data_IF_196949008697
#
_entry.id   IF_196949008697
#
_cell.length_a   1.000
_cell.length_b   1.000
_cell.length_c   1.000
_cell.angle_alpha   90.00
_cell.angle_beta   90.00
_cell.angle_gamma   90.00
#
_symmetry.space_group_name_H-M   'P 1'
#
loop_
_entity.id
_entity.type
_entity.pdbx_description
1 polymer ?
#
# COMPACT_ATOMS: atom_id res chain seq x y z
N UNK A 1 -58.66 53.59 29.71
CA UNK A 1 -58.89 55.13 28.88
C UNK A 1 -57.51 54.74 28.39
N UNK A 2 -57.03 55.15 26.79
CA UNK A 2 -58.49 54.45 25.84
C UNK A 2 -57.83 52.81 25.34
N UNK A 3 -58.43 52.30 24.51
CA UNK A 3 -58.99 52.52 22.80
C UNK A 3 -59.03 53.77 22.32
N UNK A 4 -59.31 53.39 20.97
CA UNK A 4 -60.18 52.13 20.12
C UNK A 4 -59.19 51.71 18.94
N UNK A 5 -59.40 51.52 17.67
CA UNK A 5 -60.20 50.68 17.05
C UNK A 5 -60.01 49.17 16.02
N UNK A 6 -61.32 48.39 15.80
CA UNK A 6 -60.24 47.80 14.30
C UNK A 6 -60.99 48.53 13.03
N UNK A 7 -60.98 48.27 12.22
CA UNK A 7 -61.82 47.56 11.51
C UNK A 7 -61.51 47.09 9.71
N UNK A 8 -62.13 46.23 9.77
CA UNK A 8 -62.82 45.40 8.69
C UNK A 8 -61.96 45.31 7.20
N UNK A 9 -62.77 44.66 5.81
CA UNK A 9 -62.66 44.37 4.84
C UNK A 9 -63.43 44.95 4.05
N UNK A 10 -63.84 44.79 2.69
CA UNK A 10 -63.10 43.83 1.37
C UNK A 10 -63.39 44.75 -0.31
N UNK A 11 -63.58 43.69 -0.83
CA UNK A 11 -63.82 44.26 -2.41
C UNK A 11 -62.84 44.03 -3.52
N UNK A 12 -63.29 43.76 -4.62
CA UNK A 12 -62.59 43.06 -5.57
C UNK A 12 -62.86 44.25 -6.86
N UNK A 13 -62.63 43.30 -8.29
CA UNK A 13 -62.41 44.21 -9.44
C UNK A 13 -61.55 45.49 -10.01
N UNK A 14 -61.19 45.73 -10.85
CA UNK A 14 -61.14 44.89 -12.43
C UNK A 14 -60.13 45.23 -13.07
N UNK A 15 -59.39 44.30 -14.35
CA UNK A 15 -58.82 44.97 -15.59
C UNK A 15 -58.45 43.71 -16.40
N UNK A 16 -58.91 43.93 -17.73
CA UNK A 16 -58.48 42.92 -19.01
C UNK A 16 -57.66 43.72 -19.53
N UNK A 17 -56.69 42.79 -20.12
CA UNK A 17 -56.32 42.34 -21.61
C UNK A 17 -55.49 41.49 -21.65
N UNK A 18 -55.50 40.58 -23.09
CA UNK A 18 -54.75 40.16 -23.93
C UNK A 18 -54.14 40.40 -25.04
N UNK A 19 -52.90 39.77 -25.08
CA UNK A 19 -52.17 39.45 -26.57
C UNK A 19 -51.11 39.80 -26.40
N UNK A 20 -50.22 38.78 -26.56
CA UNK A 20 -49.44 37.97 -27.73
C UNK A 20 -48.42 38.48 -28.29
N UNK A 21 -47.36 38.23 -29.08
CA UNK A 21 -46.33 38.29 -29.83
C UNK A 21 -46.59 39.61 -30.85
N UNK A 22 -45.29 40.73 -30.70
CA UNK A 22 -45.13 40.79 -32.38
C UNK A 22 -43.63 39.63 -32.90
N UNK A 23 -44.10 39.76 -34.67
CA UNK A 23 -43.05 39.28 -34.89
C UNK A 23 -43.06 40.01 -36.34
N UNK A 24 -42.33 40.38 -36.75
CA UNK A 24 -41.82 41.29 -37.90
C UNK A 24 -40.33 41.56 -38.27
N UNK A 25 -39.21 41.09 -38.62
CA UNK A 25 -39.12 40.79 -39.93
C UNK A 25 -38.76 41.89 -40.99
N UNK A 26 -37.90 42.22 -41.41
CA UNK A 26 -36.63 43.06 -42.55
C UNK A 26 -35.53 42.18 -42.77
N UNK A 27 -34.96 41.45 -43.89
CA UNK A 27 -35.30 42.41 -45.22
C UNK A 27 -33.93 42.71 -45.97
N UNK A 28 -33.48 41.96 -46.54
CA UNK A 28 -32.45 42.18 -48.10
C UNK A 28 -32.94 41.52 -49.09
N UNK A 29 -32.03 41.99 -50.17
CA UNK A 29 -33.07 42.57 -51.61
C UNK A 29 -31.68 41.77 -52.93
N UNK A 30 -32.89 41.03 -53.31
CA UNK A 30 -32.66 40.70 -54.94
C UNK A 30 -31.50 39.82 -55.43
N UNK A 31 -31.69 38.92 -56.74
CA UNK A 31 -31.10 37.83 -57.12
C UNK A 31 -32.05 37.41 -58.11
N UNK A 32 -32.55 38.02 -58.87
CA UNK A 32 -33.82 37.17 -60.07
C UNK A 32 -32.50 36.46 -61.34
N UNK A 33 -32.80 35.59 -61.45
CA UNK A 33 -32.46 34.52 -62.47
C UNK A 33 -33.61 33.58 -62.99
N UNK A 34 -34.21 33.65 -64.23
CA UNK A 34 -34.94 32.71 -65.10
C UNK A 34 -34.45 31.46 -65.66
N UNK A 35 -34.62 30.48 -65.48
CA UNK A 35 -34.98 29.15 -65.95
C UNK A 35 -35.55 28.21 -65.86
N UNK A 36 -36.44 28.23 -66.97
CA UNK A 36 -37.65 27.56 -67.65
C UNK A 36 -36.95 26.11 -67.99
N UNK A 37 -36.71 25.31 -66.71
CA UNK A 37 -37.30 23.70 -67.06
C UNK A 37 -37.65 23.07 -67.12
N UNK A 38 -38.69 22.36 -67.72
CA UNK A 38 -39.38 21.07 -67.54
C UNK A 38 -38.89 19.77 -67.90
N UNK A 39 -38.87 18.97 -67.08
CA UNK A 39 -37.96 17.10 -66.87
C UNK A 39 -38.57 16.75 -65.94
N UNK A 40 -39.66 15.79 -66.13
CA UNK A 40 -39.77 14.55 -65.57
C UNK A 40 -38.81 13.51 -64.72
N UNK A 41 -38.75 13.42 -63.95
CA UNK A 41 -37.25 13.07 -63.00
C UNK A 41 -38.13 12.51 -61.60
N UNK A 42 -38.05 11.06 -61.21
CA UNK A 42 -38.58 10.75 -59.74
C UNK A 42 -37.42 11.09 -58.82
N UNK A 43 -38.31 12.14 -58.30
CA UNK A 43 -37.18 12.61 -56.61
C UNK A 43 -37.05 11.97 -56.15
N UNK A 44 -36.39 10.82 -55.88
CA UNK A 44 -35.66 9.55 -54.57
C UNK A 44 -35.60 10.78 -53.45
N UNK A 45 -36.33 10.98 -52.13
CA UNK A 45 -36.67 11.56 -51.07
C UNK A 45 -35.05 11.79 -50.78
N UNK A 46 -34.53 12.99 -50.23
CA UNK A 46 -33.52 13.60 -49.91
C UNK A 46 -32.87 12.73 -49.22
N UNK A 47 -32.11 12.44 -49.17
CA UNK A 47 -31.25 11.31 -48.17
C UNK A 47 -30.57 12.25 -46.52
N UNK A 48 -31.00 12.09 -45.94
CA UNK A 48 -30.33 13.20 -44.59
C UNK A 48 -28.86 12.39 -44.49
N UNK A 49 -28.68 13.80 -44.18
CA UNK A 49 -27.29 14.10 -43.91
C UNK A 49 -26.73 12.64 -42.95
N UNK A 50 -25.34 12.28 -43.42
CA UNK A 50 -25.53 11.58 -42.69
C UNK A 50 -24.68 11.84 -41.57
N UNK A 51 -25.47 10.75 -40.07
CA UNK A 51 -25.67 11.70 -39.16
C UNK A 51 -24.24 11.96 -38.81
N UNK A 52 -24.02 13.10 -37.95
CA UNK A 52 -22.60 13.02 -37.16
C UNK A 52 -22.10 12.10 -36.45
N UNK A 53 -20.95 11.55 -36.49
CA UNK A 53 -19.89 10.27 -35.78
C UNK A 53 -19.99 10.91 -34.32
N UNK A 54 -20.62 10.32 -33.76
CA UNK A 54 -21.02 10.29 -32.37
C UNK A 54 -20.32 9.11 -31.54
N UNK A 55 -19.50 9.08 -30.40
CA UNK A 55 -18.81 7.95 -29.13
C UNK A 55 -20.01 7.24 -29.13
N UNK A 56 -20.24 5.78 -29.49
CA UNK A 56 -21.09 4.79 -29.79
C UNK A 56 -20.60 3.60 -28.98
N UNK A 57 -19.39 3.50 -28.40
CA UNK A 57 -18.72 2.81 -27.96
C UNK A 57 -17.23 2.90 -27.46
N UNK A 58 -17.22 3.15 -25.52
CA UNK A 58 -15.79 3.08 -25.55
C UNK A 58 -15.00 1.59 -25.43
N UNK A 59 -13.67 1.41 -25.44
CA UNK A 59 -13.44 0.12 -24.89
C UNK A 59 -11.85 0.39 -24.27
N UNK A 60 -11.87 -0.09 -23.00
CA UNK A 60 -10.70 -0.11 -22.31
C UNK A 60 -9.10 -0.65 -22.36
N UNK A 61 -7.89 -0.69 -22.36
CA UNK A 61 -7.22 -1.70 -22.37
C UNK A 61 -6.08 -1.58 -21.37
N UNK A 62 -5.39 -2.08 -20.57
CA UNK A 62 -6.06 -3.41 -19.79
C UNK A 62 -7.40 -3.12 -19.31
N UNK A 63 -8.21 -4.30 -19.62
CA UNK A 63 -9.42 -4.29 -18.36
C UNK A 63 -9.39 -4.65 -16.91
N UNK A 64 -7.84 -5.31 -16.62
CA UNK A 64 -7.96 -5.68 -15.34
C UNK A 64 -6.23 -5.14 -15.29
N UNK A 65 -6.28 -4.28 -14.02
CA UNK A 65 -4.52 -4.24 -13.79
C UNK A 65 -4.05 -4.44 -12.45
N UNK A 66 -3.10 -4.84 -11.96
CA UNK A 66 -2.35 -4.94 -10.36
C UNK A 66 -1.37 -4.41 -10.33
N UNK A 67 -1.21 -3.75 -9.08
CA UNK A 67 0.19 -3.12 -8.90
C UNK A 67 0.28 -3.30 -7.34
N UNK A 68 1.56 -3.00 -6.87
CA UNK A 68 2.50 -3.89 -5.85
C UNK A 68 2.99 -2.70 -4.80
N UNK A 69 3.15 -1.54 -5.04
CA UNK A 69 3.64 -0.56 -4.30
C UNK A 69 2.93 0.93 -4.57
N UNK A 70 3.16 1.72 -3.90
CA UNK A 70 2.79 2.94 -4.04
C UNK A 70 3.32 3.65 -5.03
N UNK A 71 3.12 4.45 -5.89
CA UNK A 71 3.33 5.29 -6.91
C UNK A 71 3.94 4.60 -7.98
N UNK A 72 4.10 3.38 -8.03
CA UNK A 72 3.63 2.38 -9.29
C UNK A 72 2.53 2.64 -10.28
N UNK A 73 2.82 2.89 -11.71
CA UNK A 73 1.91 2.94 -12.74
C UNK A 73 1.27 2.13 -13.40
N UNK A 74 -0.25 2.15 -14.38
CA UNK A 74 -0.59 1.45 -15.59
C UNK A 74 -1.02 2.58 -16.13
N UNK A 75 -0.99 2.13 -17.88
CA UNK A 75 -1.10 2.88 -18.68
C UNK A 75 -2.46 2.67 -19.20
N UNK A 76 -3.32 2.81 -19.11
CA UNK A 76 -4.74 2.13 -19.46
C UNK A 76 -5.10 3.29 -20.88
N UNK A 77 -5.53 2.90 -21.86
CA UNK A 77 -5.81 3.05 -23.02
C UNK A 77 -7.48 3.16 -23.61
N UNK A 78 -7.83 3.85 -24.01
CA UNK A 78 -9.84 4.10 -24.71
C UNK A 78 -9.76 4.07 -26.21
N UNK A 79 -10.14 3.44 -26.99
CA UNK A 79 -10.33 3.34 -28.09
C UNK A 79 -12.02 3.72 -28.20
N UNK A 80 -12.29 4.89 -28.97
CA UNK A 80 -13.49 5.27 -29.24
C UNK A 80 -13.95 4.77 -30.78
N UNK A 81 -15.34 4.27 -30.73
CA UNK A 81 -15.72 4.41 -32.12
C UNK A 81 -17.52 5.07 -31.88
N UNK A 82 -17.83 5.13 -33.19
CA UNK A 82 -18.89 5.56 -33.84
C UNK A 82 -20.10 4.81 -34.26
N UNK A 83 -20.78 5.11 -34.45
CA UNK A 83 -22.29 4.61 -34.66
C UNK A 83 -22.45 3.52 -35.83
N UNK A 84 -20.92 3.65 -36.43
CA UNK A 84 -20.55 3.01 -37.85
C UNK A 84 -19.67 1.49 -37.54
N UNK A 85 -19.03 1.95 -36.39
CA UNK A 85 -18.01 1.47 -36.03
C UNK A 85 -16.41 1.84 -36.11
N UNK A 86 -16.33 2.45 -36.67
CA UNK A 86 -14.96 2.95 -37.13
C UNK A 86 -14.57 4.04 -35.82
N UNK A 87 -13.23 3.96 -36.09
CA UNK A 87 -12.45 4.60 -34.62
C UNK A 87 -12.39 6.00 -34.84
N UNK A 88 -12.65 6.63 -34.00
CA UNK A 88 -13.03 8.19 -33.82
C UNK A 88 -11.68 8.71 -33.41
N UNK A 89 -10.75 9.03 -34.16
CA UNK A 89 -9.28 9.53 -33.79
C UNK A 89 -9.25 10.73 -33.56
N UNK A 90 -8.86 11.34 -32.46
CA UNK A 90 -9.62 12.58 -31.40
C UNK A 90 -10.17 12.78 -30.95
N UNK A 91 -11.16 11.82 -30.87
CA UNK A 91 -12.24 11.97 -29.95
C UNK A 91 -12.14 12.69 -27.77
N UNK A 92 -12.57 13.30 -27.85
CA UNK A 92 -12.15 13.77 -26.56
C UNK A 92 -12.27 12.63 -24.97
N UNK A 93 -11.58 12.25 -24.10
CA UNK A 93 -12.26 11.00 -23.27
C UNK A 93 -11.93 11.53 -22.24
N UNK A 94 -12.93 11.98 -20.99
CA UNK A 94 -12.46 11.94 -19.84
C UNK A 94 -12.37 10.50 -19.48
N UNK A 95 -11.45 10.34 -18.44
CA UNK A 95 -10.73 9.62 -17.43
C UNK A 95 -11.00 9.92 -15.90
N UNK A 96 -12.23 9.07 -14.87
CA UNK A 96 -12.12 9.24 -13.79
C UNK A 96 -11.85 7.81 -13.00
N UNK A 97 -11.55 8.06 -11.61
CA UNK A 97 -11.48 6.85 -10.42
C UNK A 97 -12.69 6.44 -9.63
N UNK A 98 -12.78 5.67 -9.67
CA UNK A 98 -13.59 5.59 -8.10
C UNK A 98 -13.29 5.37 -6.83
N UNK A 99 -12.25 5.33 -6.06
CA UNK A 99 -11.60 5.55 -5.09
C UNK A 99 -10.09 6.36 -5.55
N UNK A 100 -10.21 7.00 -5.04
CA UNK A 100 -8.50 8.41 -5.94
C UNK A 100 -7.97 8.26 -4.27
N UNK A 101 -8.30 7.24 -3.11
CA UNK A 101 -7.53 7.05 -2.37
C UNK A 101 -6.62 5.62 -2.79
N UNK A 102 -7.21 4.45 -3.52
CA UNK A 102 -6.16 3.33 -3.82
C UNK A 102 -5.47 3.90 -4.87
N UNK A 103 -6.46 4.95 -5.98
CA UNK A 103 -5.72 4.97 -7.47
C UNK A 103 -6.11 5.97 -8.35
N UNK A 104 -5.16 7.10 -8.69
CA UNK A 104 -5.43 8.07 -9.24
C UNK A 104 -5.27 7.99 -10.78
N UNK A 105 -5.55 9.05 -11.48
CA UNK A 105 -5.72 8.66 -13.00
C UNK A 105 -5.28 10.26 -13.42
N UNK A 106 -4.84 10.17 -14.91
CA UNK A 106 -4.31 11.58 -15.85
C UNK A 106 -5.27 11.51 -16.94
N UNK A 107 -5.54 13.17 -17.25
CA UNK A 107 -6.30 13.35 -18.33
C UNK A 107 -5.62 12.32 -19.90
N UNK A 108 -4.46 11.60 -19.59
CA UNK A 108 -3.91 10.95 -20.34
C UNK A 108 -4.06 9.37 -20.02
N UNK A 109 -5.17 8.86 -18.81
CA UNK A 109 -5.35 7.58 -18.96
C UNK A 109 -4.13 6.83 -18.47
N UNK A 110 -3.07 7.51 -17.67
CA UNK A 110 -2.19 7.43 -17.11
C UNK A 110 -2.85 6.75 -15.80
N UNK A 111 -2.35 5.43 -14.84
CA UNK A 111 -2.76 5.07 -13.21
C UNK A 111 -1.67 5.31 -12.64
N UNK A 112 -1.87 5.74 -11.66
CA UNK A 112 -1.03 5.63 -10.59
C UNK A 112 -1.20 5.32 -9.25
N UNK A 113 -0.90 4.12 -8.47
CA UNK A 113 -1.02 3.88 -7.33
C UNK A 113 -0.92 4.80 -5.59
N UNK A 114 -2.12 4.97 -5.26
CA UNK A 114 -2.00 5.76 -4.51
C UNK A 114 -2.16 5.27 -2.76
N UNK A 115 -3.15 4.18 -2.40
CA UNK A 115 -3.25 3.10 -1.64
C UNK A 115 -3.20 1.79 -1.79
N UNK A 116 -4.11 0.82 -0.83
CA UNK A 116 -3.78 -0.47 -0.88
C UNK A 116 -5.64 -0.50 -1.29
N UNK A 117 -6.18 -1.68 -2.19
CA UNK A 117 -7.31 -1.92 -2.34
C UNK A 117 -7.89 -2.20 -3.93
N UNK A 118 -9.31 -1.97 -4.32
CA UNK A 118 -9.53 -1.55 -5.23
C UNK A 118 -10.11 -0.82 -5.91
N UNK A 119 -10.10 -0.29 -7.16
CA UNK A 119 -10.58 1.14 -7.46
C UNK A 119 -11.01 0.71 -9.28
N UNK A 120 -12.24 1.74 -9.82
CA UNK A 120 -12.33 1.18 -10.82
C UNK A 120 -12.53 2.35 -11.64
N UNK A 121 -11.60 2.38 -13.09
CA UNK A 121 -11.32 3.59 -14.19
C UNK A 121 -11.79 3.22 -14.95
N UNK A 122 -12.91 4.55 -15.09
CA UNK A 122 -13.52 4.52 -16.18
C UNK A 122 -13.30 5.89 -16.70
N UNK A 123 -13.60 5.38 -18.93
CA UNK A 123 -12.92 6.32 -19.41
C UNK A 123 -14.70 6.62 -20.45
N UNK A 124 -14.70 8.05 -20.60
CA UNK A 124 -15.80 8.53 -20.86
C UNK A 124 -15.96 9.48 -22.09
N UNK A 125 -16.47 9.09 -22.74
CA UNK A 125 -16.14 10.11 -23.99
C UNK A 125 -18.24 9.90 -25.23
N UNK A 126 -18.42 11.21 -24.95
CA UNK A 126 -20.23 11.31 -25.03
C UNK A 126 -20.28 10.97 -23.67
N UNK A 127 -21.51 10.00 -24.25
CA UNK A 127 -22.77 9.12 -23.78
C UNK A 127 -22.23 7.92 -23.34
N UNK A 128 -21.27 7.56 -24.14
CA UNK A 128 -20.30 6.24 -24.12
C UNK A 128 -19.32 6.06 -22.77
N UNK A 129 -19.40 5.01 -22.22
CA UNK A 129 -17.94 5.08 -21.33
C UNK A 129 -18.03 3.37 -21.45
N UNK A 130 -16.66 2.76 -20.73
CA UNK A 130 -16.35 1.42 -20.34
C UNK A 130 -15.35 1.78 -18.96
N UNK A 131 -15.26 0.36 -18.46
CA UNK A 131 -14.71 0.61 -17.32
C UNK A 131 -14.14 -0.27 -17.20
N UNK A 132 -12.50 -0.25 -16.25
CA UNK A 132 -11.54 -1.30 -15.77
C UNK A 132 -11.60 -1.52 -14.73
N UNK A 133 -10.69 -2.24 -14.09
CA UNK A 133 -10.63 -2.79 -12.27
C UNK A 133 -8.85 -2.29 -12.23
N UNK A 134 -8.87 -1.70 -11.24
CA UNK A 134 -7.34 -1.95 -10.74
C UNK A 134 -7.04 -2.34 -9.28
N UNK A 135 -6.31 -3.18 -9.44
CA UNK A 135 -5.87 -3.69 -7.33
C UNK A 135 -5.09 -3.17 -7.04
N UNK A 136 -4.39 -2.48 -6.16
CA UNK A 136 -3.21 -2.20 -5.81
C UNK A 136 -3.09 -3.09 -4.44
N UNK A 137 -2.15 -4.23 -4.08
CA UNK A 137 -1.91 -4.65 -3.18
C UNK A 137 -0.23 -5.29 -2.34
N UNK A 138 0.00 -4.25 -1.56
CA UNK A 138 1.75 -4.77 -1.12
C UNK A 138 1.93 -6.04 -0.61
N UNK A 139 2.44 -6.97 -1.02
CA UNK A 139 2.98 -7.92 -0.90
C UNK A 139 3.13 -8.39 0.85
N UNK A 140 3.64 -7.08 1.59
CA UNK A 140 4.35 -7.36 3.38
C UNK A 140 2.71 -7.38 3.88
N UNK A 141 1.87 -6.87 3.04
CA UNK A 141 0.41 -6.86 4.22
C UNK A 141 0.35 -8.70 4.07
N UNK A 142 0.86 -9.64 3.77
CA UNK A 142 0.10 -10.55 3.56
C UNK A 142 1.20 -11.69 4.29
N UNK A 143 2.37 -11.22 4.81
CA UNK A 143 3.18 -11.55 5.42
C UNK A 143 2.77 -10.93 7.02
N UNK A 144 2.29 -9.97 7.03
CA UNK A 144 1.66 -9.08 8.53
C UNK A 144 0.76 -9.73 8.85
N UNK A 145 -0.22 -10.21 8.06
CA UNK A 145 -1.73 -10.71 8.47
C UNK A 145 -0.95 -12.32 9.11
N UNK A 146 -0.03 -12.94 8.35
CA UNK A 146 0.37 -14.36 8.99
C UNK A 146 1.13 -13.99 10.26
N UNK A 147 2.18 -13.03 10.30
CA UNK A 147 2.41 -12.70 12.20
C UNK A 147 1.12 -12.53 12.72
N UNK A 148 0.18 -11.48 12.73
CA UNK A 148 -0.69 -11.17 13.29
C UNK A 148 -1.36 -12.63 13.78
N UNK A 149 -1.54 -13.48 12.73
CA UNK A 149 -2.07 -14.88 12.75
C UNK A 149 -1.66 -16.00 13.94
N UNK A 150 -0.38 -16.02 13.52
CA UNK A 150 1.01 -16.72 14.04
C UNK A 150 1.00 -16.75 15.66
N UNK A 151 0.79 -14.89 15.98
CA UNK A 151 1.67 -14.89 17.33
C UNK A 151 0.07 -14.14 18.29
N UNK A 152 -0.66 -14.86 18.50
CA UNK A 152 -2.12 -14.76 19.18
C UNK A 152 -2.51 -12.58 18.82
N UNK A 153 -2.31 -12.53 17.80
CA UNK A 153 -2.99 -11.08 17.40
C UNK A 153 -4.06 -10.51 18.45
N UNK A 154 -5.27 -11.16 18.12
CA UNK A 154 -6.31 -11.23 19.21
C UNK A 154 -5.90 -10.49 20.27
N UNK A 155 -5.19 -10.93 20.78
CA UNK A 155 -4.67 -10.86 22.67
C UNK A 155 -3.99 -9.65 22.52
N UNK A 156 -2.99 -8.86 21.43
CA UNK A 156 -2.34 -8.05 21.54
C UNK A 156 -2.78 -6.83 22.37
N UNK A 157 -1.65 -5.99 23.34
CA UNK A 157 -1.89 -4.84 23.70
C UNK A 157 -2.12 -3.30 22.70
N UNK A 158 -1.85 -3.91 21.89
CA UNK A 158 -2.04 -2.71 20.49
C UNK A 158 -1.67 -3.40 19.09
N UNK A 159 -3.21 -3.27 18.52
CA UNK A 159 -3.72 -3.48 17.01
C UNK A 159 -4.07 -2.65 16.40
N UNK A 160 -3.90 -1.46 16.39
CA UNK A 160 -4.37 -0.96 15.89
C UNK A 160 -4.28 -0.60 14.75
N UNK A 161 -4.85 -0.49 13.24
CA UNK A 161 -4.99 -0.41 11.79
C UNK A 161 -5.05 -1.82 11.85
N UNK A 162 -4.40 -2.98 12.55
CA UNK A 162 -3.90 -4.00 12.12
C UNK A 162 -5.71 -5.22 11.17
N UNK A 163 -5.37 -5.65 10.09
CA UNK A 163 -6.16 -6.57 9.33
C UNK A 163 -7.32 -5.55 8.86
N UNK A 164 -6.95 -4.07 8.95
CA UNK A 164 -7.84 -3.33 8.26
C UNK A 164 -7.32 -2.54 7.10
N UNK A 165 -8.17 -2.06 5.84
CA UNK A 165 -7.80 -1.52 4.29
C UNK A 165 -6.47 -0.26 4.79
N UNK A 166 -6.43 0.46 5.92
CA UNK A 166 -5.67 1.42 6.15
C UNK A 166 -4.23 0.99 5.41
N UNK A 167 -3.25 2.38 5.33
CA UNK A 167 -2.07 2.12 4.95
C UNK A 167 -1.14 1.23 5.77
N UNK A 168 0.01 0.46 5.29
CA UNK A 168 1.02 -0.29 6.36
C UNK A 168 1.37 1.11 7.15
N UNK A 169 1.75 1.65 6.63
CA UNK A 169 2.35 2.43 7.62
C UNK A 169 1.26 3.15 8.72
N UNK A 170 0.21 2.89 8.49
CA UNK A 170 -0.63 3.61 9.38
C UNK A 170 -0.94 2.34 10.73
N UNK A 171 -0.13 1.19 10.11
CA UNK A 171 -0.37 -0.04 11.40
C UNK A 171 0.58 -0.12 12.74
N UNK A 172 0.01 -0.44 13.17
CA UNK A 172 0.57 -0.26 14.94
C UNK A 172 1.89 -1.04 14.61
N UNK A 173 3.23 -0.06 15.11
CA UNK A 173 4.69 -0.85 15.31
C UNK A 173 5.45 -0.81 14.00
N UNK A 174 4.61 -0.46 12.52
CA UNK A 174 4.94 -0.57 11.17
C UNK A 174 5.59 0.76 10.75
N UNK A 175 6.75 0.96 10.27
CA UNK A 175 7.08 2.03 9.08
C UNK A 175 7.37 1.11 7.58
N UNK A 176 6.91 2.16 6.66
CA UNK A 176 7.02 1.85 5.18
C UNK A 176 7.81 2.97 4.67
N UNK A 177 8.50 2.60 3.80
CA UNK A 177 9.35 3.57 2.75
C UNK A 177 7.85 4.48 2.06
N UNK A 178 8.73 5.57 1.04
CA UNK A 178 7.51 5.87 0.50
C UNK A 178 7.07 5.26 -1.14
N UNK A 179 7.15 3.81 -0.74
CA UNK A 179 6.21 2.61 -2.31
C UNK A 179 5.42 2.03 -0.96
N UNK A 180 5.47 2.18 0.01
CA UNK A 180 4.40 1.41 0.67
C UNK A 180 4.95 0.10 1.14
N UNK A 181 6.05 -0.43 1.57
CA UNK A 181 6.82 -1.41 1.55
C UNK A 181 7.33 -1.34 2.97
N UNK A 182 7.14 -2.22 3.62
CA UNK A 182 8.06 -2.23 5.30
C UNK A 182 9.19 -2.10 5.43
N UNK A 183 9.95 -1.02 6.16
CA UNK A 183 11.08 -1.22 6.25
C UNK A 183 11.50 -0.68 7.98
N UNK A 184 10.72 -1.09 8.19
CA UNK A 184 11.09 -1.75 10.03
C UNK A 184 9.75 -1.91 10.77
N UNK A 185 9.41 -2.86 11.69
CA UNK A 185 8.53 -3.35 12.24
C UNK A 185 8.64 -3.49 13.77
N UNK A 186 8.17 -2.98 14.72
CA UNK A 186 8.44 -2.80 16.03
C UNK A 186 7.06 -3.35 16.70
N UNK A 187 6.98 -4.57 17.56
CA UNK A 187 6.22 -4.84 18.49
C UNK A 187 6.81 -5.61 19.50
N UNK A 188 7.55 -5.02 20.24
CA UNK A 188 7.97 -5.00 21.32
C UNK A 188 7.36 -4.72 22.85
N UNK A 189 7.28 -5.91 23.97
CA UNK A 189 6.99 -4.98 25.33
C UNK A 189 7.51 -3.83 25.43
N UNK A 190 6.27 -2.49 25.92
CA UNK A 190 6.69 -1.57 26.02
C UNK A 190 6.79 -1.14 27.70
N UNK A 191 7.51 -0.27 27.78
CA UNK A 191 8.32 -0.08 29.51
C UNK A 191 6.77 0.72 29.51
N UNK A 192 6.68 -0.08 30.91
CA UNK A 192 5.72 0.50 31.75
C UNK A 192 6.43 0.93 33.09
N UNK A 193 5.60 2.40 33.82
CA UNK A 193 6.18 3.32 34.23
C UNK A 193 5.73 2.95 36.03
N UNK A 194 4.97 2.53 35.67
CA UNK A 194 3.63 2.21 37.36
C UNK A 194 4.36 0.77 37.58
N UNK A 195 4.71 -0.06 36.86
CA UNK A 195 5.33 -1.68 36.94
C UNK A 195 6.41 -1.43 37.28
N UNK A 196 7.35 0.14 36.89
CA UNK A 196 8.82 -0.36 36.85
C UNK A 196 9.69 -1.29 35.79
N UNK A 197 8.63 -2.16 34.60
CA UNK A 197 9.26 -3.12 34.13
C UNK A 197 8.78 -2.67 32.48
N UNK A 198 9.24 -4.02 32.43
CA UNK A 198 8.46 -3.97 30.46
C UNK A 198 7.17 -4.97 30.66
N UNK A 199 6.10 -4.54 30.01
CA UNK A 199 4.57 -4.98 29.57
C UNK A 199 4.64 -5.77 28.52
N UNK A 200 4.93 -7.23 28.47
CA UNK A 200 4.51 -7.97 27.26
C UNK A 200 3.69 -6.74 25.98
N UNK A 201 3.71 -7.19 24.74
CA UNK A 201 2.89 -6.64 23.90
C UNK A 201 1.53 -7.32 23.33
N UNK A 202 1.89 -8.79 24.06
CA UNK A 202 1.12 -9.73 24.20
C UNK A 202 1.31 -11.21 22.94
N UNK A 203 2.99 -10.65 22.55
CA UNK A 203 3.14 -11.65 21.30
C UNK A 203 3.25 -13.08 21.89
N UNK A 204 2.22 -13.88 21.66
CA UNK A 204 2.53 -15.33 21.59
C UNK A 204 2.63 -16.55 20.84
N UNK A 205 3.51 -17.59 20.80
CA UNK A 205 3.62 -18.09 19.94
C UNK A 205 5.27 -18.07 18.93
N UNK A 206 5.42 -19.19 18.02
CA UNK A 206 5.99 -19.25 16.83
C UNK A 206 6.35 -17.26 16.04
N UNK A 207 7.88 -17.26 15.81
CA UNK A 207 8.26 -16.42 14.61
C UNK A 207 7.47 -17.04 13.40
N UNK A 208 7.01 -16.53 12.80
CA UNK A 208 6.26 -17.22 11.37
C UNK A 208 7.32 -17.06 10.36
N UNK A 209 7.93 -18.39 9.62
CA UNK A 209 9.04 -17.66 8.51
C UNK A 209 8.56 -16.62 7.48
N UNK A 210 7.00 -16.54 7.24
CA UNK A 210 6.56 -15.58 6.44
C UNK A 210 7.63 -14.19 6.64
N UNK A 211 8.17 -13.69 7.52
CA UNK A 211 8.60 -12.73 8.13
C UNK A 211 9.76 -12.46 7.22
N UNK A 212 10.43 -13.80 6.61
CA UNK A 212 11.44 -13.46 5.89
C UNK A 212 11.52 -13.30 4.91
N UNK A 213 10.11 -12.64 4.27
CA UNK A 213 9.48 -12.03 2.83
C UNK A 213 9.57 -10.84 2.89
N UNK A 214 9.90 -9.94 3.92
CA UNK A 214 9.82 -8.66 3.70
C UNK A 214 11.43 -7.51 3.57
N UNK A 215 11.23 -7.86 1.65
CA UNK A 215 12.43 -7.74 1.80
C UNK A 215 13.30 -6.42 1.77
N UNK A 216 12.65 -5.26 2.08
CA UNK A 216 13.20 -4.10 2.67
C UNK A 216 13.39 -4.08 3.75
N UNK A 217 12.62 -4.23 4.74
CA UNK A 217 13.34 -4.50 6.28
C UNK A 217 14.31 -4.25 6.55
N UNK A 218 14.51 -3.36 7.31
CA UNK A 218 16.02 -2.63 7.85
C UNK A 218 16.02 -2.79 9.37
N UNK A 219 15.11 -3.03 10.39
CA UNK A 219 14.74 -3.17 12.08
C UNK A 219 13.91 -4.47 11.96
N UNK A 220 14.17 -5.37 12.51
CA UNK A 220 12.86 -5.95 13.32
C UNK A 220 13.20 -6.29 15.11
N UNK A 221 12.07 -5.61 15.84
CA UNK A 221 12.15 -5.48 16.94
C UNK A 221 10.61 -6.36 17.50
N UNK A 222 10.84 -7.35 18.41
CA UNK A 222 9.92 -8.20 19.02
C UNK A 222 10.40 -8.41 20.57
N UNK A 223 11.19 -7.79 21.11
CA UNK A 223 11.60 -8.08 21.96
C UNK A 223 10.53 -7.91 23.34
N UNK A 224 11.05 -7.97 24.47
CA UNK A 224 10.16 -8.65 25.69
C UNK A 224 8.75 -8.62 25.65
N UNK A 225 8.72 -10.21 24.75
CA UNK A 225 7.35 -10.85 24.48
C UNK A 225 7.48 -12.28 24.79
N UNK A 226 5.89 -12.92 24.98
CA UNK A 226 6.18 -14.76 25.07
C UNK A 226 6.33 -15.40 23.50
N UNK A 227 7.39 -14.94 22.98
CA UNK A 227 7.35 -16.00 21.56
C UNK A 227 8.02 -16.75 21.83
N UNK A 228 8.11 -18.19 21.25
CA UNK A 228 8.13 -19.51 21.55
C UNK A 228 8.83 -20.04 20.06
N UNK A 229 9.19 -21.26 20.17
CA UNK A 229 9.94 -22.08 19.55
C UNK A 229 11.33 -21.56 19.01
N UNK A 230 11.57 -22.27 17.18
CA UNK A 230 12.97 -21.47 17.05
C UNK A 230 12.93 -20.52 16.35
N UNK A 231 14.15 -19.45 16.12
CA UNK A 231 14.50 -18.22 15.35
C UNK A 231 14.27 -19.03 13.82
N UNK A 232 13.11 -18.65 12.99
CA UNK A 232 13.30 -19.20 11.71
C UNK A 232 14.26 -18.81 10.90
N UNK A 233 15.28 -19.38 10.75
CA UNK A 233 15.83 -19.65 8.86
C UNK A 233 16.00 -18.30 7.82
N UNK A 234 14.70 -18.72 7.65
CA UNK A 234 14.32 -17.41 6.30
C UNK A 234 14.23 -16.00 7.03
N UNK A 235 14.59 -16.13 8.37
CA UNK A 235 14.82 -14.26 8.85
C UNK A 235 16.71 -14.21 8.14
N UNK A 236 17.15 -15.20 7.77
CA UNK A 236 18.55 -14.55 7.01
C UNK A 236 18.39 -14.47 5.48
N UNK A 237 17.21 -14.06 5.23
CA UNK A 237 16.73 -13.65 3.65
C UNK A 237 16.41 -12.19 3.70
N UNK A 238 16.41 -11.61 4.42
CA UNK A 238 16.63 -10.02 4.66
C UNK A 238 17.54 -9.40 4.42
N UNK A 239 18.00 -9.40 3.15
CA UNK A 239 19.12 -8.52 3.08
C UNK A 239 19.20 -7.33 3.14
N UNK A 240 18.57 -6.50 3.89
CA UNK A 240 18.21 -5.00 3.87
C UNK A 240 18.23 -4.81 5.68
N UNK A 241 17.87 -5.66 6.29
CA UNK A 241 18.31 -6.32 7.49
C UNK A 241 19.92 -5.21 8.25
N UNK A 242 19.62 -3.90 8.91
CA UNK A 242 20.62 -3.66 10.04
C UNK A 242 20.56 -4.12 11.58
N UNK A 243 19.16 -4.27 12.18
CA UNK A 243 18.91 -4.81 13.37
C UNK A 243 18.01 -6.10 13.52
N UNK A 244 18.16 -6.97 14.24
CA UNK A 244 17.30 -7.78 14.36
C UNK A 244 17.63 -7.72 16.16
N UNK A 245 16.53 -7.30 16.70
CA UNK A 245 16.49 -7.55 18.24
C UNK A 245 14.91 -8.40 18.78
N UNK A 246 15.30 -9.84 19.32
CA UNK A 246 14.28 -10.69 19.71
C UNK A 246 14.72 -11.11 21.11
N UNK A 247 15.71 -10.44 22.04
CA UNK A 247 16.03 -10.49 23.33
C UNK A 247 14.76 -10.62 24.27
N UNK A 248 14.56 -11.02 25.44
CA UNK A 248 13.53 -11.26 26.61
C UNK A 248 12.04 -11.91 25.64
N UNK A 249 12.49 -13.29 25.53
CA UNK A 249 11.53 -13.80 24.90
C UNK A 249 11.32 -15.59 25.27
N UNK A 250 10.82 -16.39 24.65
CA UNK A 250 10.78 -18.05 25.37
C UNK A 250 11.33 -18.63 24.36
N UNK A 251 11.96 -18.17 23.02
CA UNK A 251 12.50 -18.75 21.93
C UNK A 251 13.47 -19.82 21.96
N UNK A 252 13.64 -20.93 21.49
CA UNK A 252 14.47 -22.24 21.67
C UNK A 252 15.38 -22.49 20.27
N UNK A 253 15.74 -23.63 20.50
CA UNK A 253 16.61 -24.00 19.41
C UNK A 253 18.02 -23.51 19.03
N UNK A 254 18.55 -23.86 17.81
CA UNK A 254 19.73 -22.95 17.58
C UNK A 254 19.59 -21.77 16.85
N UNK A 255 20.84 -21.05 17.42
CA UNK A 255 21.35 -19.88 16.17
C UNK A 255 21.08 -20.32 15.01
N UNK A 256 20.29 -19.73 13.84
CA UNK A 256 20.37 -19.76 12.35
C UNK A 256 21.71 -19.62 11.89
N UNK A 257 22.47 -20.53 11.20
CA UNK A 257 23.90 -19.76 10.68
C UNK A 257 23.34 -19.28 9.43
N UNK A 258 21.87 -19.18 8.72
CA UNK A 258 21.65 -18.44 8.16
C UNK A 258 21.68 -17.09 8.06
N UNK A 259 21.48 -16.73 9.34
CA UNK A 259 21.54 -15.03 10.00
C UNK A 259 22.69 -14.80 9.27
N UNK A 260 24.00 -15.43 8.64
CA UNK A 260 25.54 -14.93 8.22
C UNK A 260 25.07 -14.13 6.74
N UNK A 261 24.24 -14.69 6.46
CA UNK A 261 23.89 -14.22 4.93
C UNK A 261 22.97 -12.27 5.23
N UNK A 262 22.87 -11.96 6.45
CA UNK A 262 22.56 -10.65 6.38
C UNK A 262 23.63 -9.36 6.76
N UNK A 263 24.27 -9.47 5.08
CA UNK A 263 25.47 -8.69 5.23
C UNK A 263 25.48 -7.20 5.23
N UNK A 264 24.44 -6.67 5.72
CA UNK A 264 24.31 -5.79 6.43
C UNK A 264 24.01 -5.14 8.01
N UNK A 265 24.03 -6.04 8.69
CA UNK A 265 23.60 -6.48 10.37
C UNK A 265 24.63 -5.77 11.02
N UNK A 266 23.76 -4.08 11.84
CA UNK A 266 24.91 -3.49 12.65
C UNK A 266 24.48 -3.85 13.59
N UNK A 267 23.68 -4.81 14.03
CA UNK A 267 23.13 -5.53 15.48
C UNK A 267 22.31 -6.79 15.48
N UNK A 268 22.42 -7.58 15.92
CA UNK A 268 22.15 -8.74 16.80
C UNK A 268 21.67 -9.27 18.24
N UNK A 269 20.56 -8.93 19.16
CA UNK A 269 20.14 -9.31 20.02
C UNK A 269 19.21 -9.91 20.37
N UNK A 270 19.52 -11.31 20.72
CA UNK A 270 18.57 -12.71 21.24
C UNK A 270 18.82 -12.81 22.85
N UNK A 271 19.46 -12.12 23.65
CA UNK A 271 19.69 -12.17 25.23
C UNK A 271 18.51 -12.56 25.77
N UNK A 272 18.33 -13.32 26.79
CA UNK A 272 17.96 -13.88 27.50
C UNK A 272 16.61 -14.51 26.74
N UNK A 273 16.85 -15.85 26.41
CA UNK A 273 16.11 -16.92 25.30
C UNK A 273 16.49 -18.07 25.56
N UNK A 274 15.99 -19.30 25.62
CA UNK A 274 16.36 -20.62 25.82
C UNK A 274 17.16 -21.54 24.56
N UNK A 275 17.74 -20.61 23.57
CA UNK A 275 18.76 -20.63 22.63
C UNK A 275 20.18 -22.18 23.04
N UNK A 276 19.73 -22.78 22.29
CA UNK A 276 20.95 -23.98 22.33
C UNK A 276 21.68 -24.48 21.41
N UNK A 277 22.49 -25.24 21.39
CA UNK A 277 23.80 -25.55 20.77
C UNK A 277 24.57 -24.88 20.32
N UNK A 278 25.70 -25.00 19.34
CA UNK A 278 26.81 -24.03 19.12
C UNK A 278 26.39 -22.57 18.80
N UNK A 279 27.41 -21.60 19.04
CA UNK A 279 27.10 -20.50 18.30
C UNK A 279 27.79 -20.68 16.72
N UNK A 280 26.74 -20.16 15.66
CA UNK A 280 27.46 -20.09 14.72
C UNK A 280 28.87 -19.80 14.15
N UNK A 281 29.83 -20.37 13.21
CA UNK A 281 31.24 -20.07 13.33
C UNK A 281 30.45 -18.94 11.78
N UNK A 282 30.00 -19.19 11.27
CA UNK A 282 29.68 -18.44 9.73
C UNK A 282 29.00 -17.03 10.38
N UNK A 283 28.59 -16.44 11.66
CA UNK A 283 27.87 -15.43 12.10
C UNK A 283 29.80 -14.04 12.03
N UNK A 284 31.28 -15.06 11.96
CA UNK A 284 32.24 -14.24 11.80
C UNK A 284 32.30 -13.26 10.09
N UNK A 285 31.05 -13.86 9.65
CA UNK A 285 31.46 -13.25 7.97
C UNK A 285 30.65 -12.10 7.57
N UNK A 286 29.63 -11.11 9.13
CA UNK A 286 28.93 -10.16 9.24
C UNK A 286 29.78 -9.08 9.43
N UNK A 287 30.65 -8.25 8.34
CA UNK A 287 31.56 -7.45 8.49
C UNK A 287 31.22 -6.02 9.07
N UNK A 288 29.72 -5.73 9.10
CA UNK A 288 28.98 -4.65 9.50
C UNK A 288 28.35 -4.93 11.09
N UNK A 289 28.66 -5.60 11.53
CA UNK A 289 28.31 -6.08 12.86
C UNK A 289 29.17 -5.56 14.26
N UNK A 290 28.08 -4.39 15.00
CA UNK A 290 28.58 -3.89 15.66
C UNK A 290 28.38 -4.36 17.17
N UNK A 291 27.46 -5.04 17.50
CA UNK A 291 26.95 -5.59 18.65
C UNK A 291 26.52 -6.99 18.49
N UNK A 292 26.69 -7.99 19.36
CA UNK A 292 26.27 -9.36 19.22
C UNK A 292 26.01 -9.76 20.78
N UNK A 293 24.79 -9.39 20.63
CA UNK A 293 24.32 -10.35 22.19
C UNK A 293 23.69 -11.75 22.30
N UNK A 294 24.20 -12.99 22.56
CA UNK A 294 24.00 -14.44 23.02
C UNK A 294 23.93 -14.63 24.42
N UNK A 295 23.99 -13.51 25.36
CA UNK A 295 23.81 -14.03 26.64
C UNK A 295 22.10 -13.88 27.40
N UNK A 296 22.59 -15.06 28.58
CA UNK A 296 21.39 -15.61 28.76
C UNK A 296 20.76 -16.60 28.22
N UNK A 297 21.22 -17.62 27.80
CA UNK A 297 20.62 -18.95 27.05
C UNK A 297 21.47 -20.10 27.35
N UNK A 298 20.75 -21.26 26.44
CA UNK A 298 22.21 -22.72 27.00
C UNK A 298 22.78 -22.94 25.91
N UNK A 299 23.38 -21.93 25.00
CA UNK A 299 24.32 -22.27 24.01
C UNK A 299 25.13 -23.15 24.32
N UNK A 300 26.36 -24.00 23.55
CA UNK A 300 27.30 -24.95 24.40
C UNK A 300 28.40 -24.77 23.08
N UNK A 301 29.03 -25.85 23.95
CA UNK A 301 30.69 -25.86 22.81
C UNK A 301 31.21 -24.40 22.57
N UNK A 302 32.29 -24.54 22.09
CA UNK A 302 33.63 -23.54 22.36
C UNK A 302 32.87 -21.87 21.58
N UNK A 303 33.49 -21.13 21.77
CA UNK A 303 33.37 -19.63 20.97
C UNK A 303 33.99 -19.85 19.58
N UNK A 304 33.40 -19.44 18.38
CA UNK A 304 34.38 -19.35 17.21
C UNK A 304 35.75 -18.42 17.32
N UNK A 305 36.47 -19.08 16.90
CA UNK A 305 37.45 -17.78 16.55
C UNK A 305 37.30 -17.04 15.10
N UNK A 306 36.66 -17.59 14.20
CA UNK A 306 35.67 -16.99 13.27
C UNK A 306 35.35 -15.46 13.99
N UNK A 307 34.48 -15.58 14.99
CA UNK A 307 33.81 -14.20 15.52
C UNK A 307 35.20 -12.80 16.16
N UNK A 308 36.30 -13.29 15.89
CA UNK A 308 37.69 -12.44 16.02
C UNK A 308 37.78 -11.70 14.65
N UNK A 309 36.84 -12.28 13.64
CA UNK A 309 37.21 -11.25 11.76
C UNK A 309 35.99 -10.03 12.09
N UNK A 310 35.29 -9.77 12.56
CA UNK A 310 34.17 -8.78 13.05
C UNK A 310 35.16 -7.74 13.49
N UNK A 311 36.22 -7.07 12.45
CA UNK A 311 36.36 -5.68 12.87
C UNK A 311 35.80 -4.55 13.08
N UNK A 312 34.58 -4.42 12.94
CA UNK A 312 33.27 -3.40 13.86
C UNK A 312 32.68 -3.92 14.81
N UNK A 313 32.75 -4.73 15.40
CA UNK A 313 32.07 -5.55 16.78
C UNK A 313 33.24 -4.22 18.06
N UNK A 314 31.75 -4.07 18.83
CA UNK A 314 32.10 -3.05 19.88
C UNK A 314 31.39 -3.42 21.28
N UNK A 315 30.65 -4.76 20.93
CA UNK A 315 29.96 -5.24 22.15
C UNK A 315 29.57 -6.90 21.83
N UNK A 316 30.72 -7.56 22.23
CA UNK A 316 30.43 -9.15 22.49
C UNK A 316 29.72 -9.51 23.90
N UNK A 317 28.88 -9.88 23.99
CA UNK A 317 28.06 -10.51 25.21
C UNK A 317 27.71 -12.52 24.78
N UNK A 318 28.27 -13.28 25.47
CA UNK A 318 27.89 -14.39 25.77
C UNK A 318 28.11 -15.08 27.46
N UNK A 319 27.75 -14.06 27.95
CA UNK A 319 27.52 -14.60 29.32
C UNK A 319 26.29 -15.33 29.99
N UNK A 320 26.60 -16.22 31.12
CA UNK A 320 25.27 -16.70 31.54
C UNK A 320 24.74 -18.05 29.79
N UNK A 321 26.02 -18.68 29.56
CA UNK A 321 25.67 -19.86 28.83
C UNK A 321 26.25 -21.05 28.95
N UNK A 322 25.98 -22.20 28.79
CA UNK A 322 26.83 -23.67 29.15
C UNK A 322 28.05 -23.62 27.65
N UNK A 323 28.85 -22.60 27.56
CA UNK A 323 29.80 -23.17 26.57
C UNK A 323 31.04 -23.24 27.40
N UNK A 324 32.44 -23.70 26.69
CA UNK A 324 33.22 -24.86 26.95
C UNK A 324 34.80 -24.41 26.20
N UNK A 325 35.86 -24.68 26.62
CA UNK A 325 37.06 -24.82 26.28
C UNK A 325 37.50 -23.29 26.08
N UNK A 326 38.88 -22.63 25.63
CA UNK A 326 39.41 -21.46 26.13
C UNK A 326 38.87 -20.27 25.36
N UNK A 327 38.49 -19.28 25.81
CA UNK A 327 38.75 -18.23 25.07
C UNK A 327 39.50 -17.90 23.75
N UNK A 328 39.14 -17.74 22.10
CA UNK A 328 40.07 -17.62 21.01
C UNK A 328 40.31 -16.17 21.22
N UNK A 329 42.01 -16.62 20.89
CA UNK A 329 43.10 -15.14 21.02
C UNK A 329 42.38 -14.35 19.98
N UNK A 330 41.69 -14.75 18.43
CA UNK A 330 41.57 -14.24 17.64
C UNK A 330 40.54 -12.88 18.26
N UNK A 331 39.17 -13.15 19.65
CA UNK A 331 38.93 -12.35 20.30
C UNK A 331 39.71 -10.67 21.02
N UNK A 332 40.81 -11.41 20.82
CA UNK A 332 41.59 -9.89 21.70
C UNK A 332 42.33 -9.13 20.28
N UNK A 333 41.50 -8.78 19.12
CA UNK A 333 41.96 -7.93 18.17
C UNK A 333 40.76 -7.53 17.64
N UNK A 334 39.74 -7.70 18.49
CA UNK A 334 38.25 -6.89 18.71
C UNK A 334 39.06 -5.44 19.34
N UNK A 335 38.44 -4.22 18.71
CA UNK A 335 39.26 -2.59 19.17
C UNK A 335 38.13 -2.14 19.46
#
# INVERSE_FOLDING_TARGET
MPLPIAVEHPIALSGLRRCRLPVFVAAALAGLSWATGCGDGTTEPPTLPPDAPRPTTVTITPATARLTALGATEQFTAVVRDQSGQVMTGAEVTWASSNTSVATVSGSGLVTAAGNGTATITATAGDAFDTAEITVTSPDRAVLVALYNATDGPNWVNSDNWLTDAPLGDWHGVDTDGAGRVVRLDLSGLWDSEFRGYTPHGLRGPIPPELGKLANLRFLSLYNNNLTGPIPPELGDLATLRGLSLYNNDLTGPVPSTLANLARLEGLDVFGNDLSGPIPPELGSLASLTRLQLGSNSLSGPIPPELGRLANLRRLSVLHNQLTGPIPPELWTIS
#
